data_IF_874034769750
#
_entry.id   IF_874034769750
#
_cell.length_a   1.000
_cell.length_b   1.000
_cell.length_c   1.000
_cell.angle_alpha   90.00
_cell.angle_beta   90.00
_cell.angle_gamma   90.00
#
_symmetry.space_group_name_H-M   'P 1'
#
loop_
_entity.id
_entity.type
_entity.pdbx_description
1 polymer ?
#
# COMPACT_ATOMS: atom_id res chain seq x y z
N UNK A 1 -1.61 71.36 1.13
CA UNK A 1 -3.00 70.32 1.12
C UNK A 1 -2.13 68.91 1.06
N UNK A 2 -2.56 68.29 2.03
CA UNK A 2 -3.23 66.50 1.90
C UNK A 2 -2.15 65.45 1.05
N UNK A 3 -1.50 65.16 1.55
CA UNK A 3 -1.81 63.69 1.73
C UNK A 3 -1.64 62.47 1.15
N UNK A 4 -0.76 61.68 0.74
CA UNK A 4 -0.31 60.54 1.49
C UNK A 4 0.98 59.59 1.04
N UNK A 5 2.22 59.73 2.00
CA UNK A 5 2.53 58.62 2.72
C UNK A 5 1.98 57.08 2.34
N UNK A 6 3.46 56.40 2.56
CA UNK A 6 3.44 55.07 3.02
C UNK A 6 3.58 54.17 2.23
N UNK A 7 4.30 53.57 0.92
CA UNK A 7 4.29 52.76 0.08
C UNK A 7 5.58 52.08 0.37
N UNK A 8 5.24 51.76 2.01
CA UNK A 8 5.90 50.63 3.25
C UNK A 8 5.69 49.27 2.71
N UNK A 9 5.00 48.90 2.13
CA UNK A 9 3.89 47.56 2.49
C UNK A 9 4.75 46.73 0.82
N UNK A 10 5.86 46.70 1.16
CA UNK A 10 6.43 45.72 0.17
C UNK A 10 7.78 44.65 0.09
N UNK A 11 7.69 44.80 2.04
CA UNK A 11 8.91 44.16 2.31
C UNK A 11 8.62 42.70 3.15
N UNK A 12 7.19 42.95 3.75
CA UNK A 12 6.40 42.46 4.51
C UNK A 12 6.22 41.04 3.70
N UNK A 13 5.93 40.32 2.56
CA UNK A 13 5.31 39.66 1.65
C UNK A 13 6.18 38.07 1.32
N UNK A 14 7.30 38.28 2.33
CA UNK A 14 8.18 37.25 1.56
C UNK A 14 8.64 36.23 3.31
N UNK A 15 8.79 36.66 3.96
CA UNK A 15 9.03 36.36 5.44
C UNK A 15 8.15 35.91 6.67
N UNK A 16 7.44 35.50 6.45
CA UNK A 16 5.95 35.16 7.08
C UNK A 16 5.24 34.06 6.79
N UNK A 17 5.56 32.34 7.68
CA UNK A 17 4.69 31.50 7.08
C UNK A 17 4.33 30.79 6.05
N UNK A 18 5.16 29.99 5.90
CA UNK A 18 5.20 28.24 6.76
C UNK A 18 6.35 27.61 6.20
N UNK A 19 7.08 27.13 6.96
CA UNK A 19 7.56 25.69 6.90
C UNK A 19 6.30 24.81 6.48
N UNK A 20 5.70 24.52 5.39
CA UNK A 20 4.58 23.72 5.24
C UNK A 20 5.94 22.19 5.56
N UNK A 21 5.53 22.13 6.87
CA UNK A 21 5.76 21.25 7.97
C UNK A 21 4.82 19.47 6.74
N UNK A 22 5.88 18.35 6.71
CA UNK A 22 5.45 16.98 5.93
C UNK A 22 4.30 17.23 6.11
N UNK A 23 3.17 17.39 4.97
CA UNK A 23 1.48 16.84 5.29
C UNK A 23 1.22 16.85 3.83
N UNK A 24 1.48 15.52 3.09
CA UNK A 24 1.21 14.58 2.62
C UNK A 24 1.96 13.43 2.92
N UNK A 25 1.57 13.00 3.93
CA UNK A 25 1.44 11.30 4.04
C UNK A 25 -0.32 11.33 3.90
N UNK A 26 -0.65 11.16 1.95
CA UNK A 26 -1.87 10.87 2.17
C UNK A 26 -1.92 9.60 2.83
N UNK A 27 -2.58 9.24 3.27
CA UNK A 27 -3.17 7.89 4.17
C UNK A 27 -3.18 6.87 2.84
N UNK A 28 -2.50 6.03 2.45
CA UNK A 28 -2.27 5.66 1.25
C UNK A 28 -2.18 4.05 2.11
N UNK A 29 -3.40 3.03 1.68
CA UNK A 29 -3.37 1.73 2.48
C UNK A 29 -2.00 0.87 2.26
N UNK A 30 -1.53 0.57 2.88
CA UNK A 30 -0.35 -0.09 2.52
C UNK A 30 -0.02 -0.89 1.86
N UNK A 31 0.84 -1.19 1.16
CA UNK A 31 0.38 -2.06 0.35
C UNK A 31 1.38 -2.68 -1.08
N UNK A 32 1.17 -4.39 -0.95
CA UNK A 32 2.85 -4.88 -1.75
C UNK A 32 2.30 -5.17 -3.49
N UNK A 33 3.47 -5.25 -4.25
CA UNK A 33 2.81 -5.50 -5.24
C UNK A 33 3.20 -6.86 -5.66
N UNK A 34 2.59 -7.67 -5.96
CA UNK A 34 2.96 -9.41 -6.47
C UNK A 34 3.01 -8.99 -8.22
N UNK A 35 4.04 -10.29 -8.80
CA UNK A 35 4.03 -10.95 -9.50
C UNK A 35 3.89 -12.13 -10.01
N UNK A 36 2.80 -12.79 -10.57
CA UNK A 36 2.82 -14.17 -11.11
C UNK A 36 3.18 -14.15 -12.83
N UNK A 37 4.19 -15.15 -12.79
CA UNK A 37 5.10 -15.30 -13.91
C UNK A 37 4.58 -16.86 -14.55
N UNK A 38 4.16 -17.09 -15.23
CA UNK A 38 4.27 -18.44 -16.45
C UNK A 38 5.21 -18.97 -16.74
N UNK A 39 5.68 -19.75 -16.27
CA UNK A 39 6.85 -20.42 -16.79
C UNK A 39 6.65 -22.18 -17.58
N UNK A 40 5.52 -22.31 -17.60
CA UNK A 40 4.90 -23.71 -17.99
C UNK A 40 4.65 -23.71 -19.37
N UNK A 41 4.18 -22.42 -20.01
CA UNK A 41 3.75 -22.09 -21.29
C UNK A 41 2.32 -22.33 -21.32
N UNK A 42 1.32 -22.73 -19.87
CA UNK A 42 -0.12 -22.60 -20.45
C UNK A 42 -1.13 -21.52 -19.81
N UNK A 43 -1.67 -20.85 -20.70
CA UNK A 43 -2.68 -20.44 -20.59
C UNK A 43 -4.01 -20.92 -19.33
N UNK A 44 -3.77 -20.96 -18.64
CA UNK A 44 -4.91 -21.57 -17.77
C UNK A 44 -5.15 -20.95 -16.27
N UNK A 45 -6.25 -21.08 -16.00
CA UNK A 45 -6.41 -20.49 -14.58
C UNK A 45 -5.91 -21.44 -13.06
N UNK A 46 -5.04 -21.41 -12.11
CA UNK A 46 -4.36 -22.27 -11.71
C UNK A 46 -4.16 -21.21 -10.23
N UNK A 47 -4.31 -22.45 -9.65
CA UNK A 47 -3.70 -22.00 -7.60
C UNK A 47 -2.47 -21.47 -7.77
N UNK A 48 -2.12 -20.49 -7.09
CA UNK A 48 -0.61 -19.37 -6.73
C UNK A 48 -0.67 -19.83 -5.16
N UNK A 49 -0.09 -20.24 -5.00
CA UNK A 49 0.03 -20.39 -3.13
C UNK A 49 1.97 -19.56 -3.10
N UNK A 50 1.76 -18.88 -2.20
CA UNK A 50 3.36 -18.36 -1.23
C UNK A 50 3.21 -17.51 -0.46
N UNK A 51 4.26 -17.31 0.33
CA UNK A 51 4.71 -16.64 1.34
C UNK A 51 5.54 -15.01 0.94
N UNK A 52 4.19 -13.95 1.50
CA UNK A 52 5.05 -12.85 1.04
C UNK A 52 5.35 -12.21 2.12
N UNK A 53 6.95 -11.35 2.35
CA UNK A 53 7.09 -10.65 3.46
C UNK A 53 6.11 -9.32 3.91
N UNK A 54 6.01 -9.17 5.14
CA UNK A 54 6.03 -7.65 5.55
C UNK A 54 6.84 -6.84 6.22
N UNK A 55 6.70 -5.48 6.39
CA UNK A 55 7.69 -4.99 7.27
C UNK A 55 7.26 -5.14 8.60
N UNK A 56 8.06 -4.97 9.43
CA UNK A 56 7.51 -4.64 11.02
C UNK A 56 6.87 -3.35 11.17
N UNK A 57 6.70 -3.77 11.98
CA UNK A 57 4.94 -2.38 12.06
C UNK A 57 3.88 -2.76 11.25
N UNK A 58 4.16 -2.62 9.87
CA UNK A 58 3.63 -2.46 8.87
C UNK A 58 2.16 -3.10 8.61
N UNK A 59 2.07 -4.52 9.18
CA UNK A 59 0.87 -5.22 9.12
C UNK A 59 0.61 -5.84 10.48
N UNK A 60 0.18 -4.71 11.36
CA UNK A 60 -0.45 -4.83 13.09
C UNK A 60 -0.79 -6.48 13.15
N UNK A 61 -1.12 -7.08 14.00
CA UNK A 61 -2.04 -8.31 14.79
C UNK A 61 -3.26 -7.96 14.32
N UNK A 62 -4.17 -8.63 13.77
CA UNK A 62 -5.61 -8.59 13.17
C UNK A 62 -5.69 -7.62 11.74
N UNK A 63 -4.59 -7.29 11.17
CA UNK A 63 -4.66 -6.75 10.00
C UNK A 63 -5.33 -7.39 8.65
N UNK A 64 -6.19 -7.10 8.32
CA UNK A 64 -7.00 -8.14 7.04
C UNK A 64 -6.15 -7.67 5.57
N UNK A 65 -6.04 -8.83 5.00
CA UNK A 65 -5.13 -8.84 3.58
C UNK A 65 -6.44 -8.84 2.29
N UNK A 66 -5.93 -7.97 1.20
CA UNK A 66 -7.06 -8.01 0.31
C UNK A 66 -5.92 -7.35 -1.09
N UNK A 67 -6.52 -8.58 -2.07
CA UNK A 67 -5.73 -8.96 -3.24
C UNK A 67 -6.72 -8.23 -4.37
N UNK A 68 -6.22 -7.64 -5.22
CA UNK A 68 -6.47 -6.63 -6.42
C UNK A 68 -5.78 -7.76 -7.88
N UNK A 69 -6.67 -7.25 -8.66
CA UNK A 69 -5.49 -7.54 -10.11
C UNK A 69 -5.47 -5.87 -10.68
N UNK A 70 -4.81 -6.07 -12.04
CA UNK A 70 -4.05 -4.94 -12.78
C UNK A 70 -5.52 -3.89 -13.14
N UNK A 71 -6.79 -4.88 -13.17
CA UNK A 71 -7.64 -3.89 -13.07
C UNK A 71 -8.31 -3.21 -11.82
N UNK A 72 -7.84 -3.22 -10.94
CA UNK A 72 -8.11 -2.93 -8.99
C UNK A 72 -9.69 -3.71 -9.09
N UNK A 73 -10.06 -4.91 -10.04
CA UNK A 73 -10.82 -5.68 -9.03
C UNK A 73 -10.39 -6.63 -8.04
N UNK A 74 -11.04 -7.09 -7.55
CA UNK A 74 -10.82 -7.63 -5.69
C UNK A 74 -10.62 -9.19 -6.33
N UNK A 75 -9.76 -9.98 -6.22
CA UNK A 75 -9.29 -11.25 -6.49
C UNK A 75 -9.65 -12.10 -4.80
N UNK A 76 -10.54 -13.27 -5.00
CA UNK A 76 -10.50 -13.90 -3.67
C UNK A 76 -9.38 -14.56 -3.49
N UNK A 77 -8.89 -14.81 -2.35
CA UNK A 77 -7.52 -14.43 -1.48
C UNK A 77 -7.39 -15.28 0.00
N UNK A 78 -7.72 -16.58 -0.13
CA UNK A 78 -7.60 -16.91 1.40
C UNK A 78 -6.03 -16.68 1.90
N UNK A 79 -5.58 -15.98 3.23
CA UNK A 79 -4.26 -15.62 3.62
C UNK A 79 -4.31 -16.22 5.23
N UNK A 80 -3.04 -16.61 5.86
CA UNK A 80 -2.45 -17.03 7.00
C UNK A 80 -1.38 -16.40 7.18
N UNK A 81 -0.83 -16.28 8.58
CA UNK A 81 0.06 -15.99 9.12
C UNK A 81 0.83 -16.62 9.51
N UNK A 82 2.23 -16.89 8.36
CA UNK A 82 2.97 -18.04 8.90
C UNK A 82 4.39 -17.53 9.72
N UNK A 83 4.44 -16.03 10.33
CA UNK A 83 5.23 -15.63 11.32
C UNK A 83 4.76 -14.32 11.83
N UNK A 84 5.51 -13.75 12.51
CA UNK A 84 5.33 -11.95 13.15
C UNK A 84 6.91 -11.91 13.85
N UNK A 85 6.65 -10.23 13.46
CA UNK A 85 7.87 -9.67 14.57
C UNK A 85 7.25 -10.06 16.09
N UNK A 86 8.63 -9.73 16.79
CA UNK A 86 8.67 -9.56 18.01
C UNK A 86 7.45 -8.50 18.96
N UNK A 87 6.73 -7.42 18.03
CA UNK A 87 5.97 -6.09 18.26
C UNK A 87 4.35 -7.19 17.69
N UNK A 88 4.20 -8.42 17.43
CA UNK A 88 3.52 -8.85 16.97
C UNK A 88 2.57 -8.30 15.58
N UNK A 89 3.23 -7.97 14.79
CA UNK A 89 3.06 -7.55 13.80
C UNK A 89 3.42 -8.61 12.49
N UNK A 90 2.79 -8.84 11.83
CA UNK A 90 2.94 -10.16 10.59
C UNK A 90 4.31 -9.66 9.82
N UNK A 91 5.19 -10.85 9.59
CA UNK A 91 6.60 -10.64 9.20
C UNK A 91 6.29 -11.36 7.67
N UNK A 92 5.50 -12.81 7.79
CA UNK A 92 5.40 -13.39 6.47
C UNK A 92 3.53 -13.71 6.58
N UNK A 93 2.81 -13.33 5.64
CA UNK A 93 1.65 -14.01 5.13
C UNK A 93 1.56 -15.06 3.87
N UNK A 94 1.37 -15.84 4.18
CA UNK A 94 0.79 -17.01 3.26
C UNK A 94 -0.51 -16.41 2.32
N UNK A 95 -0.28 -16.54 1.18
CA UNK A 95 -1.36 -16.54 0.23
C UNK A 95 -1.56 -17.74 -0.44
N UNK A 96 -3.14 -17.86 -0.86
CA UNK A 96 -3.29 -18.75 -1.80
C UNK A 96 -4.33 -18.06 -2.66
N UNK A 97 -4.86 -18.05 -4.19
CA UNK A 97 -5.60 -17.45 -4.42
C UNK A 97 -5.24 -18.23 -6.17
N UNK A 98 -6.46 -17.81 -7.11
CA UNK A 98 -5.95 -18.50 -8.69
C UNK A 98 -6.13 -17.23 -9.74
N UNK A 99 -4.89 -17.36 -10.28
CA UNK A 99 -4.09 -16.86 -11.59
C UNK A 99 -4.24 -17.27 -12.85
N UNK A 100 -4.15 -16.44 -13.84
CA UNK A 100 -3.96 -16.89 -15.47
C UNK A 100 -3.29 -15.88 -16.09
N UNK A 101 -1.94 -15.70 -15.46
CA UNK A 101 -0.82 -15.17 -16.48
C UNK A 101 -0.91 -16.09 -18.40
N UNK A 102 -0.85 -14.92 -18.98
CA UNK A 102 -0.59 -15.65 -20.68
C UNK A 102 0.46 -16.65 -20.25
N UNK A 103 0.67 -17.45 -21.40
CA UNK A 103 1.53 -18.99 -21.60
C UNK A 103 2.88 -17.80 -21.78
N UNK A 104 3.75 -18.43 -21.11
CA UNK A 104 5.26 -17.59 -21.02
C UNK A 104 5.22 -15.99 -20.45
N UNK A 105 4.17 -15.48 -20.01
CA UNK A 105 3.59 -14.28 -19.07
C UNK A 105 3.93 -13.86 -18.10
N UNK A 106 3.48 -12.84 -17.72
CA UNK A 106 3.20 -12.29 -16.53
C UNK A 106 1.80 -11.74 -16.03
N UNK A 107 1.37 -11.78 -14.65
CA UNK A 107 0.07 -11.23 -14.39
C UNK A 107 0.63 -10.38 -12.99
N UNK A 108 0.37 -8.98 -13.18
CA UNK A 108 0.46 -8.46 -12.05
C UNK A 108 -0.76 -8.47 -10.79
N UNK A 109 -0.45 -8.18 -9.82
CA UNK A 109 -1.35 -8.08 -9.08
C UNK A 109 -1.26 -7.03 -7.21
N UNK A 110 -1.73 -6.95 -6.51
CA UNK A 110 -1.55 -5.55 -5.53
C UNK A 110 -2.15 -6.01 -4.21
N UNK A 111 -1.38 -6.48 -3.28
CA UNK A 111 -2.12 -6.94 -1.79
C UNK A 111 -2.11 -5.55 -0.98
N UNK A 112 -3.16 -5.15 -0.48
CA UNK A 112 -3.39 -4.45 0.69
C UNK A 112 -3.34 -4.45 1.66
N UNK A 113 -3.14 -3.95 2.36
CA UNK A 113 -3.25 -4.23 4.23
C UNK A 113 -3.86 -3.16 4.90
N UNK A 114 -5.12 -3.38 6.21
CA UNK A 114 -6.01 -2.31 7.09
C UNK A 114 -5.64 -2.97 8.05
N UNK A 115 -4.85 -1.87 9.10
CA UNK A 115 -5.18 -2.62 10.35
C UNK A 115 -6.84 -2.48 11.09
N UNK A 116 -7.27 -3.83 11.34
CA UNK A 116 -8.54 -3.30 12.32
C UNK A 116 -8.25 -2.19 13.56
N UNK A 117 -8.93 -1.19 13.54
CA UNK A 117 -8.90 -0.33 14.88
C UNK A 117 -10.53 -1.40 15.77
N UNK A 118 -9.67 -2.24 16.57
CA UNK A 118 -10.51 -3.08 16.87
C UNK A 118 -10.19 -2.66 18.81
N UNK A 119 -10.65 -1.35 18.79
CA UNK A 119 -10.92 -0.71 20.01
C UNK A 119 -11.53 -1.46 21.19
N UNK A 120 -11.63 -1.46 22.37
CA UNK A 120 -12.15 -2.67 22.97
C UNK A 120 -13.78 -2.95 23.08
#
# INVERSE_FOLDING_TARGET
MRTTAAMILAVVLCCVFRMAAAHAREDATPALTIRVVDTTGIDALRSVTGGVPIPRGAAPAGSRFLLYDQDRRPVPCQHAVLACWSDGSVRWALLDFQSQPPANGSRGYQLEWSGTDVGP
#
